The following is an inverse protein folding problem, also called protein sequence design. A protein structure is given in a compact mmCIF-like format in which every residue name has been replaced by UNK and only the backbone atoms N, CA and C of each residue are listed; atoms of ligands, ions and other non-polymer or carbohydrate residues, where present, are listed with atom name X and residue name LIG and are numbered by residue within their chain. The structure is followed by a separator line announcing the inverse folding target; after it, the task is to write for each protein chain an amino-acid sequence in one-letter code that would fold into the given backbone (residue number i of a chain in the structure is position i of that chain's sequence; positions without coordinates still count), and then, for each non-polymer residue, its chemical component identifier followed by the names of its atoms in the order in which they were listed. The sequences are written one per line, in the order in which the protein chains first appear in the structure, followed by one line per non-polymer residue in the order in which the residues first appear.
data_IF_091409760464
#
_entry.id   IF_091409760464
#
_cell.length_a   1.000
_cell.length_b   1.000
_cell.length_c   1.000
_cell.angle_alpha   90.00
_cell.angle_beta   90.00
_cell.angle_gamma   90.00
#
_symmetry.space_group_name_H-M   'P 1'
#
loop_
_entity.id
_entity.type
_entity.pdbx_description
1 polymer ?
#
# COMPACT_ATOMS: atom_id res chain seq x y z
N UNK A 1 11.44 -6.41 4.60
CA UNK A 1 11.89 -4.90 4.54
C UNK A 1 10.37 -4.34 4.23
N UNK A 2 9.94 -3.45 4.86
CA UNK A 2 8.59 -2.35 4.57
C UNK A 2 9.18 -1.13 3.66
N UNK A 3 8.45 -1.19 2.27
CA UNK A 3 8.47 0.38 2.00
C UNK A 3 7.49 1.09 1.75
N UNK A 4 7.63 2.07 2.24
CA UNK A 4 6.30 3.42 2.84
C UNK A 4 6.68 4.31 1.76
N UNK A 5 5.59 4.28 0.41
CA UNK A 5 5.66 5.72 0.07
C UNK A 5 4.18 6.68 0.03
N UNK A 6 5.11 7.71 0.75
CA UNK A 6 4.43 8.73 1.08
C UNK A 6 4.56 10.25 0.29
N UNK A 7 3.15 10.45 -0.42
CA UNK A 7 3.14 11.13 -1.20
C UNK A 7 2.46 12.73 -0.53
N UNK A 8 3.18 13.99 -1.06
CA UNK A 8 2.67 14.74 -0.08
C UNK A 8 2.17 15.91 -0.91
N UNK A 9 0.94 16.52 -1.48
CA UNK A 9 1.01 17.26 -2.32
C UNK A 9 0.84 18.74 -2.10
N UNK A 10 1.33 19.50 -3.24
CA UNK A 10 1.85 20.90 -3.42
C UNK A 10 0.27 21.35 -2.83
N UNK A 11 -1.07 20.96 -2.89
CA UNK A 11 -1.93 21.82 -2.23
C UNK A 11 -2.66 21.64 -1.12
N UNK A 12 -3.24 22.47 -0.57
CA UNK A 12 -3.47 21.84 1.32
C UNK A 12 -3.96 20.40 1.84
N UNK A 13 -3.77 19.94 2.47
CA UNK A 13 -4.31 18.83 3.01
C UNK A 13 -3.46 18.21 4.42
N UNK A 14 -4.18 16.94 4.44
CA UNK A 14 -3.66 16.65 6.32
C UNK A 14 -3.02 15.78 6.12
N UNK A 15 -1.81 15.93 5.49
CA UNK A 15 -1.27 15.14 4.88
C UNK A 15 -0.08 14.90 6.72
N UNK A 16 -0.21 15.74 7.23
CA UNK A 16 0.89 15.44 8.37
C UNK A 16 -0.45 14.77 9.95
N UNK A 17 -1.37 14.67 9.79
CA UNK A 17 -2.02 14.27 10.49
C UNK A 17 -2.13 12.35 10.08
N UNK A 18 -2.32 11.95 9.07
CA UNK A 18 -2.31 10.83 8.21
C UNK A 18 -0.51 10.27 8.45
N UNK A 19 0.07 10.80 8.17
CA UNK A 19 1.69 10.15 8.84
C UNK A 19 1.94 9.85 10.01
N UNK A 20 0.96 11.04 11.30
CA UNK A 20 1.24 10.78 12.50
C UNK A 20 0.49 9.35 12.75
N UNK A 21 -1.05 9.27 12.07
CA UNK A 21 -1.39 7.68 11.94
C UNK A 21 -1.04 6.67 11.64
N UNK A 22 -0.24 6.67 10.46
CA UNK A 22 0.88 5.22 9.84
C UNK A 22 1.56 5.22 10.72
N UNK A 23 2.38 6.57 11.16
CA UNK A 23 3.64 5.77 12.34
C UNK A 23 3.13 5.08 13.46
N UNK A 24 2.32 5.89 13.69
CA UNK A 24 1.65 5.25 15.17
C UNK A 24 1.42 3.80 15.09
N UNK A 25 0.62 3.26 14.11
CA UNK A 25 -0.07 2.11 13.55
C UNK A 25 1.09 0.87 13.58
N UNK A 26 2.26 1.64 12.75
CA UNK A 26 3.88 0.89 12.93
C UNK A 26 4.13 0.73 13.82
N UNK A 27 4.41 2.09 15.07
CA UNK A 27 4.75 1.47 16.30
C UNK A 27 3.96 0.65 17.19
N UNK A 28 3.01 0.58 17.29
CA UNK A 28 2.13 0.06 18.22
C UNK A 28 1.87 -1.29 17.72
N UNK A 29 1.79 -1.96 16.22
CA UNK A 29 1.89 -3.09 15.86
C UNK A 29 3.52 -3.80 16.43
N UNK A 30 4.69 -3.14 16.43
CA UNK A 30 5.92 -3.65 16.83
C UNK A 30 6.20 -3.83 15.57
N UNK A 31 6.24 -3.19 14.42
CA UNK A 31 6.75 -4.30 12.93
C UNK A 31 8.10 -3.96 12.85
N UNK A 32 8.16 -2.53 13.54
CA UNK A 32 9.75 -2.08 13.61
C UNK A 32 10.36 -2.86 13.99
N UNK A 33 10.17 -3.88 15.09
CA UNK A 33 11.13 -5.09 15.83
C UNK A 33 11.59 -6.03 14.97
N UNK A 34 10.80 -6.23 14.22
CA UNK A 34 10.69 -7.29 13.03
C UNK A 34 11.04 -6.84 11.66
N UNK A 35 11.29 -5.62 10.89
CA UNK A 35 11.52 -5.63 9.55
C UNK A 35 12.09 -3.73 9.69
N UNK A 36 13.22 -3.87 8.59
CA UNK A 36 13.71 -2.94 8.42
C UNK A 36 12.81 -1.67 7.42
N UNK A 37 12.14 -0.59 8.42
CA UNK A 37 11.50 0.75 7.68
C UNK A 37 12.09 1.64 6.36
N UNK A 38 11.87 1.57 5.28
CA UNK A 38 11.94 2.85 4.76
C UNK A 38 10.71 3.69 4.07
N UNK A 39 10.74 5.19 5.05
CA UNK A 39 10.02 5.64 4.16
C UNK A 39 10.49 6.45 2.52
N UNK A 40 9.62 6.69 1.42
CA UNK A 40 9.90 6.83 0.10
C UNK A 40 8.69 8.06 0.10
N UNK A 41 9.61 9.37 0.59
CA UNK A 41 8.88 10.75 0.14
C UNK A 41 8.43 11.05 -1.06
N UNK A 42 7.65 11.55 -1.86
CA UNK A 42 7.51 12.14 -3.39
C UNK A 42 6.72 13.61 -2.79
N UNK A 43 7.62 14.57 -2.85
CA UNK A 43 6.91 16.05 -2.71
C UNK A 43 8.00 17.00 -2.94
N UNK A 44 7.60 18.33 -2.73
CA UNK A 44 9.11 19.38 -3.25
C UNK A 44 9.51 19.38 -2.11
N UNK A 45 10.89 20.27 -1.96
CA UNK A 45 11.51 20.13 -1.17
C UNK A 45 11.19 21.11 0.05
N UNK A 46 10.29 22.00 0.20
CA UNK A 46 9.61 22.53 1.22
C UNK A 46 9.05 21.48 2.22
N UNK A 47 8.16 20.74 1.43
CA UNK A 47 7.18 19.73 2.09
C UNK A 47 7.92 18.21 2.67
N UNK A 48 8.84 18.29 2.34
CA UNK A 48 10.01 17.07 2.51
C UNK A 48 10.89 17.52 3.58
N UNK A 49 11.48 18.81 3.77
CA UNK A 49 12.06 19.17 5.40
C UNK A 49 11.26 19.62 6.06
N UNK A 50 9.84 19.65 5.99
CA UNK A 50 8.08 19.70 7.42
C UNK A 50 8.47 18.07 7.50
N UNK A 51 8.22 17.27 6.73
CA UNK A 51 8.02 15.80 7.20
C UNK A 51 8.94 15.17 7.94
N UNK A 52 10.23 15.89 7.65
CA UNK A 52 11.55 14.96 8.30
C UNK A 52 11.47 15.73 9.60
N UNK A 53 10.97 16.94 9.93
CA UNK A 53 10.37 17.28 11.54
C UNK A 53 9.34 16.20 11.86
N UNK A 54 8.53 15.98 11.54
CA UNK A 54 7.39 15.35 11.92
C UNK A 54 8.39 13.78 12.19
N UNK A 55 8.90 13.33 11.20
CA UNK A 55 9.54 12.18 11.86
C UNK A 55 10.67 11.97 12.82
N UNK A 56 11.04 13.04 13.45
CA UNK A 56 11.82 13.43 14.53
C UNK A 56 11.15 12.77 16.00
N UNK A 57 9.94 12.90 15.64
CA UNK A 57 9.05 12.31 17.06
C UNK A 57 9.24 10.45 17.03
N UNK A 58 9.41 9.97 16.25
CA UNK A 58 9.76 8.71 15.97
C UNK A 58 11.07 8.22 16.02
N UNK A 59 11.82 7.93 16.87
CA UNK A 59 13.17 7.80 16.84
C UNK A 59 13.09 6.11 16.66
N UNK A 60 12.23 5.52 17.56
CA UNK A 60 12.44 4.24 17.97
C UNK A 60 11.83 3.37 16.46
N UNK A 61 11.38 3.99 15.55
CA UNK A 61 11.01 3.64 14.38
C UNK A 61 12.19 3.88 13.29
N UNK A 62 13.52 4.12 13.62
CA UNK A 62 14.76 4.01 12.75
C UNK A 62 14.55 3.71 11.52
N UNK A 63 13.47 5.17 11.12
CA UNK A 63 13.39 5.07 9.71
C UNK A 63 14.35 5.59 8.41
N UNK A 64 14.74 4.56 7.34
CA UNK A 64 15.42 5.14 6.33
C UNK A 64 14.48 6.20 5.19
N UNK A 65 15.24 7.05 5.24
CA UNK A 65 14.10 8.08 4.36
C UNK A 65 15.22 8.48 3.00
N UNK A 66 14.01 8.15 1.82
CA UNK A 66 14.10 8.12 0.38
C UNK A 66 13.38 9.78 0.05
N UNK A 67 14.24 10.22 -1.05
CA UNK A 67 12.94 11.40 -1.33
C UNK A 67 13.33 11.42 -2.98
N UNK A 68 12.07 12.13 -2.91
CA UNK A 68 12.18 12.09 -5.06
C UNK A 68 11.20 13.68 -4.76
N UNK A 69 12.50 14.11 -5.59
CA UNK A 69 11.26 15.97 -6.11
C UNK A 69 10.63 15.77 -6.78
N UNK A 70 9.56 16.36 -6.61
CA UNK A 70 8.35 16.53 -7.48
C UNK A 70 8.18 17.58 -8.21
N UNK A 71 9.15 18.57 -8.08
CA UNK A 71 9.05 20.00 -8.28
C UNK A 71 8.98 20.61 -9.53
N UNK A 72 9.62 19.42 -10.64
CA UNK A 72 9.38 19.50 -11.88
C UNK A 72 8.54 18.66 -12.53
N UNK A 73 8.12 17.82 -11.81
CA UNK A 73 6.99 17.03 -12.43
C UNK A 73 5.75 17.29 -12.90
N UNK A 74 5.29 17.41 -14.18
CA UNK A 74 3.86 17.86 -14.65
C UNK A 74 3.22 16.88 -14.55
N UNK A 75 3.37 15.50 -14.08
CA UNK A 75 2.37 14.44 -14.36
C UNK A 75 2.67 13.80 -13.16
N UNK A 76 1.51 13.54 -11.87
CA UNK A 76 1.51 13.11 -10.32
C UNK A 76 1.43 11.61 -10.76
N UNK A 77 1.52 11.10 -11.64
CA UNK A 77 0.98 9.85 -11.97
C UNK A 77 2.43 8.44 -11.70
N UNK A 78 3.82 9.11 -11.37
CA UNK A 78 4.84 8.47 -11.71
C UNK A 78 5.05 8.33 -10.04
N UNK A 79 4.78 9.01 -9.24
CA UNK A 79 4.93 9.45 -7.90
C UNK A 79 5.19 7.62 -6.94
N UNK A 80 3.80 6.85 -6.92
CA UNK A 80 4.13 5.09 -6.57
C UNK A 80 5.51 4.54 -6.91
N UNK A 81 5.30 4.87 -8.50
CA UNK A 81 6.50 4.29 -9.39
C UNK A 81 7.77 4.38 -9.06
N UNK A 82 8.45 5.40 -8.36
CA UNK A 82 9.95 5.56 -7.94
C UNK A 82 9.92 4.90 -7.08
N UNK A 83 8.64 4.68 -5.68
CA UNK A 83 9.10 3.62 -4.40
C UNK A 83 8.95 2.24 -5.17
N UNK A 84 8.35 1.70 -5.99
CA UNK A 84 8.39 0.65 -6.55
C UNK A 84 9.68 0.31 -7.29
N UNK A 85 9.81 1.20 -7.67
CA UNK A 85 11.15 0.75 -8.63
C UNK A 85 12.25 0.64 -7.22
N UNK A 86 12.76 1.25 -6.77
CA UNK A 86 13.29 1.18 -5.97
C UNK A 86 13.27 -0.11 -4.59
N UNK A 87 12.16 -0.49 -4.40
CA UNK A 87 11.91 -2.00 -4.21
C UNK A 87 12.28 -2.90 -4.83
N UNK A 88 11.50 -2.97 -5.85
CA UNK A 88 12.39 -3.63 -7.08
C UNK A 88 13.66 -4.22 -6.93
N UNK A 89 14.83 -2.74 -7.11
CA UNK A 89 15.72 -3.06 -7.08
C UNK A 89 16.34 -3.42 -5.75
N UNK A 90 15.87 -3.03 -4.73
CA UNK A 90 16.74 -3.56 -3.44
C UNK A 90 15.75 -5.10 -2.43
N UNK A 91 14.77 -5.56 -3.28
CA UNK A 91 14.36 -6.89 -2.86
C UNK A 91 15.03 -7.83 -2.37
N UNK A 92 15.92 -7.77 -3.26
CA UNK A 92 17.16 -9.24 -3.52
C UNK A 92 17.79 -8.98 -1.80
N UNK A 93 17.80 -8.16 -1.65
CA UNK A 93 18.40 -8.43 -0.10
C UNK A 93 17.71 -8.73 1.07
N UNK A 94 16.44 -8.85 0.74
CA UNK A 94 15.26 -9.56 1.88
C UNK A 94 14.65 -10.74 1.35
N UNK A 95 14.26 -11.70 2.46
CA UNK A 95 13.65 -12.84 1.67
C UNK A 95 11.80 -12.19 1.58
N UNK A 96 11.31 -10.98 2.59
CA UNK A 96 10.02 -10.46 2.44
C UNK A 96 10.15 -8.97 2.52
N UNK A 97 9.30 -8.40 1.09
CA UNK A 97 8.76 -6.90 1.43
C UNK A 97 7.71 -6.87 1.86
N UNK A 98 7.23 -5.63 2.21
CA UNK A 98 6.22 -5.32 2.24
C UNK A 98 6.12 -3.57 1.47
N UNK A 99 4.81 -3.26 1.09
CA UNK A 99 4.43 -1.87 0.44
C UNK A 99 3.08 -1.13 0.75
N UNK A 100 3.33 0.06 1.55
CA UNK A 100 1.93 0.91 1.88
C UNK A 100 2.34 2.14 1.48
N UNK A 101 1.17 2.59 1.70
CA UNK A 101 1.58 4.23 1.00
C UNK A 101 0.66 5.22 1.62
N UNK A 102 0.51 6.27 1.26
CA UNK A 102 -0.27 7.37 2.02
C UNK A 102 -1.71 7.82 1.16
N UNK A 103 -2.55 6.52 1.93
CA UNK A 103 -3.61 6.51 0.92
C UNK A 103 -4.47 7.23 1.56
N UNK A 104 -5.41 8.07 0.36
CA UNK A 104 -6.52 9.49 0.69
C UNK A 104 -5.68 10.29 1.27
N UNK A 105 -4.44 10.62 1.26
CA UNK A 105 -4.19 12.44 1.31
C UNK A 105 -4.34 13.24 0.76
N UNK A 106 -5.08 12.92 -0.53
CA UNK A 106 -5.76 14.18 -1.50
C UNK A 106 -7.19 14.12 -1.05
N UNK A 107 -7.95 12.88 -1.01
CA UNK A 107 -8.99 13.27 -0.54
C UNK A 107 -9.71 12.66 0.80
N UNK A 108 -10.04 12.76 2.23
CA UNK A 108 -9.82 12.40 3.42
C UNK A 108 -11.04 12.53 3.79
N UNK A 109 -12.12 11.36 3.67
CA UNK A 109 -13.90 11.14 3.66
C UNK A 109 -13.53 10.20 4.59
N UNK A 110 -14.78 10.02 4.91
CA UNK A 110 -15.17 9.13 6.18
C UNK A 110 -14.76 7.81 5.59
N UNK A 111 -15.52 7.91 4.30
CA UNK A 111 -15.38 5.94 3.53
C UNK A 111 -13.80 6.06 3.51
N UNK A 112 -13.02 6.96 2.67
CA UNK A 112 -11.59 6.60 1.97
C UNK A 112 -10.86 6.45 3.76
N UNK A 113 -11.08 7.14 4.78
CA UNK A 113 -10.24 6.86 6.18
C UNK A 113 -10.69 5.59 6.60
N UNK A 114 -12.03 5.00 6.83
CA UNK A 114 -12.30 3.44 6.90
C UNK A 114 -11.44 2.59 6.32
N UNK A 115 -11.64 3.04 4.70
CA UNK A 115 -10.95 1.62 3.93
C UNK A 115 -9.22 1.92 4.31
N UNK A 116 -9.09 2.82 4.43
CA UNK A 116 -7.13 2.80 4.87
C UNK A 116 -6.90 2.28 6.03
N UNK A 117 -8.08 2.20 7.15
CA UNK A 117 -7.55 1.95 8.38
C UNK A 117 -7.78 0.46 8.27
N UNK A 118 -8.73 -0.25 7.42
CA UNK A 118 -8.53 -1.41 7.02
C UNK A 118 -7.65 -2.21 6.20
N UNK A 119 -6.69 -2.09 5.81
CA UNK A 119 -5.31 -1.78 5.10
C UNK A 119 -4.25 -1.63 6.11
N UNK A 120 -4.04 -0.43 6.75
CA UNK A 120 -3.36 -0.96 8.23
C UNK A 120 -3.60 -1.86 8.76
N UNK A 121 -5.11 -2.02 8.94
CA UNK A 121 -5.41 -3.43 10.23
C UNK A 121 -4.49 -4.69 9.23
N UNK A 122 -4.71 -4.92 8.25
CA UNK A 122 -4.88 -5.96 7.84
C UNK A 122 -3.20 -6.10 7.40
N UNK A 123 -2.53 -5.17 6.63
CA UNK A 123 -0.77 -5.16 6.42
C UNK A 123 0.37 -4.95 7.57
N UNK A 124 -0.26 -3.75 8.44
CA UNK A 124 0.53 -3.51 9.52
C UNK A 124 0.34 -4.22 10.46
N UNK A 125 -0.79 -4.13 11.26
CA UNK A 125 -1.02 -4.64 12.70
C UNK A 125 -1.15 -6.37 12.43
N UNK A 126 -1.48 -6.73 11.30
CA UNK A 126 -1.63 -8.01 11.29
C UNK A 126 -0.24 -8.76 10.15
N UNK A 127 1.04 -7.99 10.42
CA UNK A 127 2.06 -8.32 9.93
C UNK A 127 2.61 -9.54 9.83
N UNK A 128 2.56 -10.40 10.64
CA UNK A 128 2.83 -11.76 10.91
C UNK A 128 2.01 -12.61 10.60
N UNK A 129 0.79 -12.26 10.67
CA UNK A 129 0.18 -13.37 9.48
C UNK A 129 0.32 -13.09 8.19
N UNK A 130 0.35 -12.24 7.73
CA UNK A 130 0.96 -11.99 6.50
C UNK A 130 2.47 -12.57 6.23
N UNK A 131 3.53 -12.87 7.00
CA UNK A 131 4.71 -13.49 6.62
C UNK A 131 4.26 -15.00 6.69
N UNK A 132 3.56 -15.06 7.57
CA UNK A 132 3.08 -16.82 7.75
C UNK A 132 2.67 -17.01 7.03
N UNK A 133 1.97 -16.51 5.98
CA UNK A 133 1.24 -16.83 4.84
C UNK A 133 2.20 -16.97 3.48
N UNK A 134 2.90 -16.16 3.38
CA UNK A 134 4.66 -16.17 2.80
C UNK A 134 5.33 -17.23 3.06
N UNK A 135 5.14 -18.03 4.24
CA UNK A 135 6.30 -18.95 4.86
C UNK A 135 5.18 -20.04 4.37
N UNK A 136 4.54 -20.08 4.29
CA UNK A 136 3.54 -21.45 4.14
C UNK A 136 3.03 -21.08 2.39
N UNK A 137 3.63 -21.50 1.38
CA UNK A 137 3.97 -21.18 -0.06
C UNK A 137 2.95 -20.25 -0.50
N UNK A 138 2.64 -18.81 -0.10
CA UNK A 138 2.23 -18.40 -0.88
C UNK A 138 3.07 -16.76 -1.38
N UNK A 139 3.02 -16.66 -2.33
CA UNK A 139 3.63 -15.41 -3.09
C UNK A 139 3.15 -13.62 -2.88
N UNK A 140 2.29 -13.81 -2.36
CA UNK A 140 2.06 -12.58 -2.27
C UNK A 140 0.65 -12.43 -0.74
N UNK A 141 0.30 -11.77 0.08
CA UNK A 141 -0.89 -11.32 0.82
C UNK A 141 -0.94 -9.85 1.35
N UNK A 142 -2.14 -10.29 1.38
CA UNK A 142 -2.66 -8.85 1.82
C UNK A 142 -4.34 -8.92 2.11
N UNK A 143 -5.10 -7.49 1.75
CA UNK A 143 -6.41 -7.62 2.03
C UNK A 143 -7.24 -7.11 0.75
N UNK A 144 -8.36 -7.76 0.19
CA UNK A 144 -9.10 -7.03 -0.56
C UNK A 144 -8.44 -7.57 -2.16
N UNK A 145 -7.83 -8.64 -2.45
CA UNK A 145 -7.73 -9.05 -3.55
C UNK A 145 -8.80 -8.87 -4.94
N UNK A 146 -8.15 -8.72 -5.90
CA UNK A 146 -9.08 -8.26 -7.28
C UNK A 146 -8.55 -9.14 -8.38
N UNK A 147 -9.48 -9.86 -8.44
CA UNK A 147 -9.32 -10.60 -10.11
C UNK A 147 -10.42 -10.07 -10.89
N UNK A 148 -10.04 -9.45 -12.27
CA UNK A 148 -10.87 -8.47 -13.72
C UNK A 148 -10.29 -9.51 -14.54
N UNK A 149 -11.08 -9.41 -15.34
CA UNK A 149 -11.03 -10.01 -17.15
C UNK A 149 -9.43 -8.60 -17.37
N UNK A 150 -8.84 -7.15 -16.93
CA UNK A 150 -8.26 -7.10 -16.95
C UNK A 150 -6.74 -6.73 -16.43
N UNK A 151 -6.94 -6.59 -15.09
CA UNK A 151 -6.35 -7.23 -14.14
C UNK A 151 -6.45 -7.89 -12.54
N UNK A 152 -5.13 -7.98 -11.85
CA UNK A 152 -5.05 -8.42 -10.62
C UNK A 152 -4.22 -8.05 -9.92
N UNK A 153 -5.13 -7.26 -8.55
CA UNK A 153 -4.27 -6.43 -7.33
C UNK A 153 -5.08 -5.98 -6.39
N UNK A 154 -4.20 -5.93 -5.54
CA UNK A 154 -5.15 -5.46 -3.93
C UNK A 154 -5.36 -4.19 -4.18
N UNK A 155 -6.69 -4.22 -3.94
CA UNK A 155 -7.01 -3.07 -3.99
C UNK A 155 -6.76 -2.38 -2.84
N UNK A 156 -6.50 -0.84 -3.40
CA UNK A 156 -5.83 0.08 -2.09
C UNK A 156 -4.50 0.04 -1.87
N UNK A 157 -3.70 -1.27 -2.99
CA UNK A 157 -1.91 -1.55 -3.11
C UNK A 157 -1.43 -1.72 -1.51
N UNK A 158 -1.96 -2.38 -0.56
CA UNK A 158 -1.23 -2.32 0.52
C UNK A 158 -0.67 -3.96 0.50
N UNK A 159 0.31 -4.19 0.78
CA UNK A 159 0.63 -6.04 0.77
C UNK A 159 1.94 -6.30 1.19
N UNK A 160 2.03 -7.56 1.51
CA UNK A 160 3.53 -8.35 1.60
C UNK A 160 3.84 -9.42 0.67
N UNK A 161 5.37 -9.60 -0.02
CA UNK A 161 5.32 -10.43 -1.12
C UNK A 161 6.56 -11.13 -0.73
N UNK A 162 6.80 -12.30 -0.99
CA UNK A 162 8.14 -12.96 -1.34
C UNK A 162 9.15 -12.17 -2.11
N UNK A 163 10.65 -11.85 -2.06
CA UNK A 163 11.27 -11.02 -2.71
C UNK A 163 11.88 -11.79 -4.25
N UNK A 164 11.51 -13.43 -3.83
CA UNK A 164 12.04 -14.54 -5.16
C UNK A 164 10.64 -14.22 -6.20
N UNK A 165 9.62 -13.83 -5.68
CA UNK A 165 8.28 -13.19 -6.33
C UNK A 165 8.47 -12.23 -7.17
N UNK A 166 8.66 -10.98 -6.67
CA UNK A 166 9.27 -10.13 -7.59
C UNK A 166 9.85 -9.85 -8.04
N UNK A 167 11.43 -10.60 -7.92
CA UNK A 167 12.10 -10.50 -8.89
C UNK A 167 11.53 -11.18 -9.92
N UNK A 168 10.28 -11.39 -10.24
CA UNK A 168 10.04 -12.65 -11.68
C UNK A 168 8.92 -11.56 -12.44
N UNK A 169 8.86 -10.31 -11.60
CA UNK A 169 7.99 -9.49 -12.22
C UNK A 169 8.72 -8.46 -13.41
N UNK A 170 8.32 -7.64 -14.38
CA UNK A 170 8.93 -6.79 -15.07
C UNK A 170 9.39 -5.17 -14.13
N UNK A 171 10.09 -4.61 -14.38
CA UNK A 171 10.44 -3.43 -13.52
C UNK A 171 9.61 -2.41 -13.44
N UNK A 172 9.09 -2.09 -12.60
CA UNK A 172 7.62 -1.14 -12.51
C UNK A 172 7.82 0.19 -13.31
N UNK A 173 8.62 0.77 -13.74
CA UNK A 173 8.55 2.01 -14.85
C UNK A 173 8.70 1.49 -16.46
N UNK A 174 9.25 0.46 -16.69
CA UNK A 174 9.03 -0.69 -17.96
C UNK A 174 8.01 -0.65 -18.64
N UNK A 175 7.55 -0.75 -19.82
CA UNK A 175 6.11 -1.22 -20.71
C UNK A 175 5.95 -2.40 -20.65
N UNK A 176 5.32 -3.05 -19.44
CA UNK A 176 4.57 -4.51 -19.62
C UNK A 176 3.57 -4.09 -20.20
N UNK A 177 3.63 -5.22 -21.29
CA UNK A 177 2.63 -5.64 -22.55
C UNK A 177 1.88 -6.64 -21.86
N UNK A 178 0.30 -5.74 -21.62
CA UNK A 178 -0.62 -6.47 -20.96
C UNK A 178 -2.11 -6.08 -20.67
N UNK A 179 -2.20 -4.88 -20.27
CA UNK A 179 -2.64 -3.93 -19.67
C UNK A 179 -2.84 -2.73 -20.94
N UNK A 180 -3.56 -3.13 -22.35
CA UNK A 180 -4.30 -2.14 -23.26
C UNK A 180 -5.21 -1.59 -22.96
N UNK A 181 -5.58 -0.17 -22.37
CA UNK A 181 -6.44 0.89 -22.64
C UNK A 181 -6.39 2.11 -21.80
N UNK A 182 -7.02 3.45 -21.95
CA UNK A 182 -6.94 4.08 -21.18
C UNK A 182 -6.89 4.45 -19.63
N UNK A 183 -7.86 3.53 -19.18
CA UNK A 183 -7.90 3.49 -17.94
C UNK A 183 -6.81 2.95 -16.86
N UNK A 184 -5.53 2.49 -17.40
CA UNK A 184 -4.52 1.82 -17.10
C UNK A 184 -3.35 2.61 -17.29
N UNK A 185 -3.15 3.76 -18.08
CA UNK A 185 -2.21 4.48 -18.34
C UNK A 185 -1.78 5.75 -17.50
N UNK A 186 -2.17 5.30 -16.24
CA UNK A 186 -1.83 6.25 -15.17
C UNK A 186 -1.69 5.37 -14.13
N UNK A 187 -1.75 6.26 -12.78
CA UNK A 187 -1.72 5.26 -10.90
C UNK A 187 -2.15 3.77 -11.14
N UNK A 188 -3.21 3.66 -11.87
CA UNK A 188 -3.37 2.15 -11.33
C UNK A 188 -2.49 1.09 -12.07
N UNK A 189 -1.95 1.23 -12.89
CA UNK A 189 -1.06 0.34 -13.14
C UNK A 189 -0.03 -0.08 -12.04
N UNK A 190 0.15 1.27 -10.85
CA UNK A 190 0.98 0.39 -9.92
C UNK A 190 0.69 -0.44 -9.29
N UNK A 191 -1.02 -0.40 -8.94
CA UNK A 191 -2.05 -1.37 -8.04
C UNK A 191 -1.65 -2.67 -8.92
N UNK A 192 -1.57 -2.64 -10.11
CA UNK A 192 -2.05 -3.74 -10.60
C UNK A 192 -0.45 -4.97 -10.99
N UNK A 193 0.92 -4.00 -10.71
CA UNK A 193 2.06 -4.35 -11.33
C UNK A 193 2.21 -6.12 -10.25
N UNK A 194 1.61 -5.81 -9.35
CA UNK A 194 1.87 -6.91 -8.15
C UNK A 194 1.24 -8.25 -8.86
N UNK A 195 0.25 -8.04 -9.49
CA UNK A 195 -1.30 -9.41 -9.68
C UNK A 195 -0.37 -9.64 -11.21
N UNK A 196 0.69 -9.00 -11.80
CA UNK A 196 1.39 -9.78 -13.61
C UNK A 196 1.49 -11.04 -14.02
N UNK A 197 2.22 -12.06 -12.62
CA UNK A 197 2.60 -13.35 -12.79
C UNK A 197 1.89 -14.21 -12.36
N UNK A 198 0.37 -13.85 -11.86
CA UNK A 198 -0.78 -14.84 -11.39
C UNK A 198 0.14 -15.33 -10.15
N UNK A 199 0.31 -14.73 -9.04
CA UNK A 199 0.63 -15.07 -7.73
C UNK A 199 -0.11 -15.46 -7.15
N UNK A 200 0.35 -16.86 -6.14
CA UNK A 200 -0.27 -17.39 -5.30
C UNK A 200 -0.74 -16.55 -4.20
N UNK A 201 -1.99 -16.39 -3.72
CA UNK A 201 -2.36 -15.06 -3.01
C UNK A 201 -2.83 -15.55 -1.81
N UNK A 202 -2.81 -14.93 -0.56
CA UNK A 202 -3.30 -15.24 0.83
C UNK A 202 -4.07 -13.67 0.96
N UNK A 203 -5.29 -13.78 1.10
CA UNK A 203 -5.85 -12.60 1.75
C UNK A 203 -6.20 -13.08 3.17
N UNK A 204 -5.49 -12.15 4.03
CA UNK A 204 -6.08 -11.79 5.48
C UNK A 204 -7.53 -12.29 5.54
N UNK A 205 -8.25 -11.42 5.20
CA UNK A 205 -9.70 -11.71 5.79
C UNK A 205 -10.19 -12.18 3.88
N UNK A 206 -10.58 -13.21 4.22
CA UNK A 206 -11.21 -13.38 2.99
C UNK A 206 -13.03 -12.94 2.64
N UNK A 207 -12.87 -12.11 1.02
CA UNK A 207 -13.97 -11.13 1.07
C UNK A 207 -14.65 -12.03 -0.23
N UNK A 208 -15.55 -12.22 -0.19
CA UNK A 208 -16.94 -12.88 -1.51
C UNK A 208 -17.63 -11.93 -2.05
N UNK A 209 -16.88 -10.56 -1.40
CA UNK A 209 -17.54 -9.09 -2.63
C UNK A 209 -16.58 -8.99 -3.95
N UNK A 210 -17.29 -8.71 -4.93
CA UNK A 210 -16.61 -8.14 -5.83
C UNK A 210 -16.16 -6.43 -5.58
N UNK A 211 -15.02 -6.08 -5.36
CA UNK A 211 -15.48 -5.06 -4.06
C UNK A 211 -14.79 -3.75 -4.85
N UNK A 212 -14.55 -3.62 -5.82
CA UNK A 212 -14.32 -1.86 -6.72
C UNK A 212 -15.47 -0.81 -5.88
N UNK A 213 -16.76 -1.23 -5.99
CA UNK A 213 -18.07 -0.22 -5.33
C UNK A 213 -17.97 -0.93 -4.05
N UNK A 214 -18.18 -2.16 -3.29
CA UNK A 214 -18.89 -2.02 -2.35
C UNK A 214 -18.28 -1.10 -0.96
N UNK A 215 -17.17 -1.04 -1.36
CA UNK A 215 -16.14 -0.60 0.02
C UNK A 215 -16.43 0.87 0.55
N UNK A 216 -16.92 1.70 -0.60
CA UNK A 216 -17.73 2.59 -0.57
C UNK A 216 -18.88 2.96 0.38
N UNK A 217 -19.49 1.82 0.41
CA UNK A 217 -20.90 2.16 0.76
C UNK A 217 -21.18 0.81 2.04
N UNK A 218 -20.07 0.01 2.68
CA UNK A 218 -20.13 -0.71 3.74
C UNK A 218 -19.40 0.06 4.95
N UNK A 219 -20.12 -0.46 5.99
CA UNK A 219 -19.21 -0.30 7.42
C UNK A 219 -18.51 -1.83 7.52
N UNK A 220 -17.31 -1.17 7.54
CA UNK A 220 -16.30 -1.98 8.23
C UNK A 220 -15.86 -2.01 9.46
N UNK A 221 -16.48 -2.91 10.91
CA UNK A 221 -16.10 -3.08 11.74
C UNK A 221 -14.79 -3.87 12.04
N UNK A 222 -13.72 -3.55 12.01
CA UNK A 222 -12.24 -4.00 12.45
C UNK A 222 -12.51 -4.30 13.84
N UNK A 223 -13.79 -3.86 14.25
CA UNK A 223 -13.03 -4.63 15.80
C UNK A 223 -14.47 -5.77 16.32
N UNK A 224 -14.69 -6.34 15.46
CA UNK A 224 -15.50 -7.64 15.22
C UNK A 224 -14.40 -8.76 14.54
N UNK A 225 -13.43 -9.34 15.11
CA UNK A 225 -13.62 -11.02 14.29
C UNK A 225 -12.64 -11.19 13.80
N UNK A 226 -12.03 -12.66 14.11
CA UNK A 226 -10.98 -12.74 12.86
C UNK A 226 -11.78 -13.27 11.49
N UNK A 227 -12.74 -12.90 10.78
CA UNK A 227 -13.19 -12.91 9.65
C UNK A 227 -14.31 -11.21 9.92
N UNK A 228 -13.60 -10.26 8.80
CA UNK A 228 -14.51 -9.22 8.19
C UNK A 228 -15.57 -10.02 7.70
N UNK A 229 -16.99 -10.17 8.19
CA UNK A 229 -18.35 -10.08 7.85
C UNK A 229 -18.63 -9.22 7.41
N UNK A 230 -18.86 -9.09 5.92
CA UNK A 230 -19.84 -7.62 5.29
C UNK A 230 -20.82 -8.01 5.39
N UNK A 231 -21.88 -7.12 6.05
CA UNK A 231 -23.10 -6.87 6.28
C UNK A 231 -23.98 -6.89 5.06
N UNK A 232 -24.70 -7.58 4.13
CA UNK A 232 -24.79 -7.70 2.90
C UNK A 232 -26.73 -7.30 2.66
N UNK A 233 -26.61 -6.68 3.85
CA UNK A 233 -28.39 -6.49 3.82
C UNK A 233 -28.48 -4.71 2.70
N UNK A 234 -28.20 -4.97 0.96
CA UNK A 234 -28.64 -3.97 0.49
C UNK A 234 -29.75 -3.91 0.43
N UNK A 235 -30.33 -3.03 0.84
CA UNK A 235 -31.94 -1.99 0.65
C UNK A 235 -31.70 -1.43 -0.76
N UNK A 236 -31.81 -1.52 -1.68
CA UNK A 236 -31.74 -0.94 -2.73
C UNK A 236 -32.90 -0.07 -2.73
N UNK A 237 -32.68 1.24 -2.15
CA UNK A 237 -33.51 2.74 -3.23
C UNK A 237 -32.58 3.78 -3.91
#
# INVERSE_FOLDING_TARGET
KLFYHFYIPDSPSNWELLLYEQLDCIESSKLHHECKLEICVSSNKSNFNKLKNCINFYPVLNLKISWFDTSNEKNTDHHEGNTLSKLYDECSFYENVGYIHSKSVTSITKYTNKWRKALEHAVIEKYQDNLKALNNNHDVSGILWSETDIARYFCGNFWWAKSSYIQTLPKPTENWNGYNGDFWESRCRYEAWIGIKNPRVNEIYSSNISLGISMYYHDFDIKRTSTLKFDTKLSYF
#
